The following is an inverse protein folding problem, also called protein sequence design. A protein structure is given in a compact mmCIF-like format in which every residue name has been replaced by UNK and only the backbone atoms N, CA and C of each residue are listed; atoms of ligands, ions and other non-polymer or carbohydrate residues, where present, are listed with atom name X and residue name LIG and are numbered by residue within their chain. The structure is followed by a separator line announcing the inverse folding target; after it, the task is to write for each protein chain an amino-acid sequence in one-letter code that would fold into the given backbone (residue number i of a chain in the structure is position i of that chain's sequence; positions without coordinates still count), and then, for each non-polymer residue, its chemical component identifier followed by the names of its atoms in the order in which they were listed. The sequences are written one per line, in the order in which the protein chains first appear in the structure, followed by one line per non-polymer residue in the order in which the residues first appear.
data_IF_390129974991
#
_entry.id   IF_390129974991
#
_cell.length_a   1.000
_cell.length_b   1.000
_cell.length_c   1.000
_cell.angle_alpha   90.00
_cell.angle_beta   90.00
_cell.angle_gamma   90.00
#
_symmetry.space_group_name_H-M   'P 1'
#
loop_
_entity.id
_entity.type
_entity.pdbx_description
1 polymer ?
#
# COMPACT_ATOMS: atom_id res chain seq x y z
N UNK A 1 -2.51 -8.64 5.84
CA UNK A 1 -3.23 -9.26 6.00
C UNK A 1 -4.21 -9.34 7.25
N UNK A 2 -5.23 -9.28 7.20
CA UNK A 2 -6.08 -9.44 8.10
C UNK A 2 -7.45 -9.81 8.14
N UNK A 3 -7.54 -10.09 9.49
CA UNK A 3 -9.37 -10.91 9.79
C UNK A 3 -10.16 -10.22 10.02
N UNK A 4 -11.46 -10.11 10.12
CA UNK A 4 -12.51 -8.82 10.01
C UNK A 4 -12.32 -9.27 12.00
N UNK A 5 -12.34 -10.00 12.63
CA UNK A 5 -11.70 -9.42 13.95
C UNK A 5 -10.73 -8.91 13.99
N UNK A 6 -9.41 -8.35 14.06
CA UNK A 6 -8.37 -7.23 13.58
C UNK A 6 -8.99 -6.63 12.94
N UNK A 7 -9.70 -6.33 12.27
CA UNK A 7 -10.29 -4.99 11.45
C UNK A 7 -11.13 -4.30 12.32
N UNK A 8 -12.03 -4.99 12.98
CA UNK A 8 -12.80 -4.42 13.84
C UNK A 8 -12.30 -3.88 15.02
N UNK A 9 -11.52 -4.25 15.76
CA UNK A 9 -10.33 -4.13 16.33
C UNK A 9 -9.59 -2.38 16.10
N UNK A 10 -9.02 -2.22 14.78
CA UNK A 10 -8.10 -1.85 13.96
C UNK A 10 -9.02 -0.27 13.77
N UNK A 11 -10.07 -0.88 13.47
CA UNK A 11 -11.62 0.53 13.52
C UNK A 11 -12.40 0.95 14.26
N UNK A 12 -12.58 0.05 15.58
CA UNK A 12 -12.89 0.04 16.85
C UNK A 12 -14.69 0.27 16.55
N UNK A 13 -15.07 -0.89 15.30
CA UNK A 13 -16.51 -1.27 14.88
C UNK A 13 -16.89 -2.96 15.18
N UNK A 14 -18.28 -3.06 15.18
CA UNK A 14 -18.68 -4.46 15.54
C UNK A 14 -17.85 -5.35 14.23
N UNK A 15 -17.78 -6.59 14.21
CA UNK A 15 -17.10 -7.53 13.40
C UNK A 15 -18.46 -7.35 12.58
N UNK A 16 -19.60 -7.43 12.80
CA UNK A 16 -21.01 -7.77 11.96
C UNK A 16 -21.00 -5.98 10.46
N UNK A 17 -20.92 -5.29 11.78
CA UNK A 17 -20.11 -4.19 10.87
C UNK A 17 -19.60 -3.59 9.62
N UNK A 18 -18.01 -4.41 10.11
CA UNK A 18 -16.78 -4.96 9.37
C UNK A 18 -17.04 -6.19 7.81
N UNK A 19 -17.96 -6.94 8.24
CA UNK A 19 -18.62 -8.06 7.64
C UNK A 19 -19.55 -7.35 6.63
N UNK A 20 -20.20 -6.34 6.76
CA UNK A 20 -21.48 -5.55 5.82
C UNK A 20 -20.64 -5.04 4.95
N UNK A 21 -19.52 -4.21 5.27
CA UNK A 21 -18.69 -3.23 4.53
C UNK A 21 -18.24 -4.07 3.17
N UNK A 22 -17.49 -4.93 4.05
CA UNK A 22 -16.58 -6.70 3.08
C UNK A 22 -18.16 -6.90 2.21
N UNK A 23 -19.04 -7.15 2.48
CA UNK A 23 -20.17 -7.58 1.42
C UNK A 23 -19.79 -6.54 0.30
N UNK A 24 -20.90 -5.75 0.80
CA UNK A 24 -21.28 -4.42 0.31
C UNK A 24 -19.92 -3.98 -0.87
N UNK A 25 -18.56 -4.05 -0.57
CA UNK A 25 -17.00 -3.85 -1.34
C UNK A 25 -17.21 -4.67 -2.48
N UNK A 26 -17.41 -6.29 -2.43
CA UNK A 26 -17.43 -7.59 -3.42
C UNK A 26 -19.00 -6.73 -4.31
N UNK A 27 -20.21 -6.74 -3.74
CA UNK A 27 -21.34 -6.51 -4.48
C UNK A 27 -21.21 -5.63 -5.12
N UNK A 28 -20.54 -4.37 -4.52
CA UNK A 28 -20.46 -3.24 -5.90
C UNK A 28 -19.10 -3.58 -6.86
N UNK A 29 -18.68 -4.58 -6.85
CA UNK A 29 -17.41 -4.80 -8.18
C UNK A 29 -16.47 -4.05 -7.76
N UNK A 30 -16.20 -3.20 -6.15
CA UNK A 30 -14.92 -2.52 -5.79
C UNK A 30 -13.94 -3.63 -6.15
N UNK A 31 -13.88 -4.49 -5.46
CA UNK A 31 -12.28 -5.62 -5.78
C UNK A 31 -13.18 -6.81 -6.17
N UNK A 32 -12.38 -7.89 -6.62
CA UNK A 32 -12.34 -9.15 -6.93
C UNK A 32 -11.97 -10.08 -5.50
N UNK A 33 -13.35 -10.85 -5.18
CA UNK A 33 -12.71 -11.56 -4.04
C UNK A 33 -12.11 -12.41 -3.98
N UNK A 34 -11.93 -13.20 -5.17
CA UNK A 34 -10.55 -14.46 -5.11
C UNK A 34 -9.29 -13.79 -5.30
N UNK A 35 -9.16 -12.26 -5.66
CA UNK A 35 -7.84 -12.32 -5.88
C UNK A 35 -7.37 -11.48 -4.00
N UNK A 36 -8.28 -10.68 -3.47
CA UNK A 36 -8.01 -10.43 -2.05
C UNK A 36 -8.55 -11.11 -0.67
N UNK A 37 -8.62 -12.44 -0.98
CA UNK A 37 -8.42 -12.85 0.45
C UNK A 37 -7.69 -14.30 0.13
N UNK A 38 -7.70 -14.75 1.58
CA UNK A 38 -6.72 -16.14 1.64
C UNK A 38 -7.28 -16.85 2.83
N UNK A 39 -7.57 -18.10 2.56
CA UNK A 39 -8.10 -18.83 3.65
C UNK A 39 -6.56 -19.57 3.87
N UNK A 40 -7.19 -19.60 5.90
CA UNK A 40 -5.53 -20.38 6.27
C UNK A 40 -6.25 -20.87 7.91
N UNK A 41 -6.01 -21.74 7.98
CA UNK A 41 -6.09 -22.89 9.07
C UNK A 41 -7.07 -24.09 8.72
N UNK A 42 -6.18 -24.68 7.98
CA UNK A 42 -6.45 -26.41 7.48
C UNK A 42 -5.71 -26.96 8.16
N UNK A 43 -5.61 -27.21 9.56
CA UNK A 43 -5.36 -27.88 10.34
C UNK A 43 -6.57 -28.98 10.48
N UNK A 44 -6.25 -30.00 10.99
CA UNK A 44 -6.77 -31.10 11.05
C UNK A 44 -8.04 -30.55 12.51
N UNK A 45 -7.45 -29.57 13.76
CA UNK A 45 -8.05 -29.12 14.22
C UNK A 45 -8.99 -28.11 14.10
N UNK A 46 -9.07 -27.45 12.97
CA UNK A 46 -9.57 -26.34 12.69
C UNK A 46 -11.20 -26.59 11.84
N UNK A 47 -11.73 -26.14 12.92
CA UNK A 47 -13.74 -26.64 11.87
C UNK A 47 -13.78 -25.86 11.04
N UNK A 48 -13.39 -24.38 10.76
CA UNK A 48 -13.47 -23.62 9.79
C UNK A 48 -12.49 -22.98 9.29
N UNK A 49 -11.50 -22.56 8.10
CA UNK A 49 -11.14 -21.83 7.72
C UNK A 49 -10.89 -20.74 7.93
N UNK A 50 -9.82 -19.92 8.25
CA UNK A 50 -10.09 -18.42 8.62
C UNK A 50 -10.19 -17.74 7.25
N UNK A 51 -10.61 -16.75 7.38
CA UNK A 51 -10.65 -16.01 5.88
C UNK A 51 -9.57 -14.58 6.34
N UNK A 52 -8.49 -14.33 5.80
CA UNK A 52 -7.75 -13.13 5.41
C UNK A 52 -7.77 -11.99 4.28
N UNK A 53 -7.84 -11.22 4.76
CA UNK A 53 -8.13 -10.01 3.51
C UNK A 53 -6.65 -9.29 3.30
N UNK A 54 -7.11 -8.68 2.01
CA UNK A 54 -5.98 -8.12 1.96
C UNK A 54 -5.45 -6.97 2.35
N UNK A 55 -4.66 -5.59 1.90
CA UNK A 55 -4.39 -4.06 2.18
C UNK A 55 -5.53 -3.98 1.43
N UNK A 56 -5.84 -4.25 0.19
CA UNK A 56 -6.83 -3.41 -0.57
C UNK A 56 -7.97 -3.36 0.31
N UNK A 57 -8.58 -4.62 0.54
CA UNK A 57 -10.01 -4.55 1.60
C UNK A 57 -9.73 -3.67 2.64
N UNK A 58 -8.93 -3.93 3.54
CA UNK A 58 -8.48 -2.87 4.78
C UNK A 58 -8.89 -1.23 4.59
N UNK A 59 -7.94 -1.29 3.16
CA UNK A 59 -8.49 0.34 3.06
C UNK A 59 -9.67 0.48 2.31
N UNK A 60 -10.09 0.06 1.65
CA UNK A 60 -11.62 -0.23 1.13
C UNK A 60 -12.78 -0.05 2.80
N UNK A 61 -12.41 -0.61 3.37
CA UNK A 61 -13.32 -0.90 4.58
C UNK A 61 -12.80 0.01 5.18
N UNK A 62 -11.70 0.76 5.85
CA UNK A 62 -11.13 2.22 6.25
C UNK A 62 -12.20 3.52 5.64
N UNK A 63 -12.26 3.38 4.44
CA UNK A 63 -13.11 4.79 3.92
C UNK A 63 -14.39 4.42 3.85
N UNK A 64 -14.78 3.21 4.71
CA UNK A 64 -16.63 3.09 4.63
C UNK A 64 -16.84 3.15 5.81
N UNK A 65 -15.77 2.78 7.36
CA UNK A 65 -16.40 3.50 8.23
C UNK A 65 -16.62 4.42 9.26
N UNK A 66 -17.42 4.19 9.67
CA UNK A 66 -17.92 5.65 10.69
C UNK A 66 -17.73 5.77 11.80
N UNK A 67 -16.00 6.01 12.46
CA UNK A 67 -15.46 5.99 13.65
C UNK A 67 -14.30 7.01 13.61
N UNK A 68 -13.67 7.11 14.74
CA UNK A 68 -12.67 7.93 15.10
C UNK A 68 -11.40 7.41 14.32
N UNK A 69 -11.28 6.21 14.78
CA UNK A 69 -10.23 5.27 14.22
C UNK A 69 -10.31 5.16 12.85
N UNK A 70 -11.57 5.66 12.05
CA UNK A 70 -11.60 5.20 10.57
C UNK A 70 -11.44 6.89 9.95
N UNK A 71 -11.32 7.54 10.17
CA UNK A 71 -11.20 9.08 10.25
C UNK A 71 -9.93 9.36 10.17
N UNK A 72 -9.33 8.66 11.21
CA UNK A 72 -7.67 8.92 11.61
C UNK A 72 -7.04 8.03 10.83
N UNK A 73 -7.47 6.91 10.11
CA UNK A 73 -6.86 5.99 9.27
C UNK A 73 -7.22 7.15 7.85
N UNK A 74 -8.20 7.56 7.57
CA UNK A 74 -8.44 8.13 6.49
C UNK A 74 -7.06 9.26 6.50
N UNK A 75 -6.87 10.51 7.40
CA UNK A 75 -6.22 11.01 7.20
C UNK A 75 -4.64 10.69 6.94
N UNK A 76 -4.57 9.28 7.93
CA UNK A 76 -3.06 8.64 7.37
C UNK A 76 -2.96 8.24 6.12
N UNK A 77 -3.99 7.53 5.58
CA UNK A 77 -3.66 7.02 4.27
C UNK A 77 -3.13 8.50 3.18
N UNK A 78 -4.08 9.07 3.15
CA UNK A 78 -4.17 10.28 2.49
C UNK A 78 -2.98 11.30 2.24
N UNK A 79 -2.21 11.29 4.01
CA UNK A 79 -0.50 11.60 3.68
C UNK A 79 -0.04 10.94 3.40
N UNK A 80 0.25 9.54 3.51
CA UNK A 80 0.78 8.81 2.59
C UNK A 80 0.94 9.14 1.09
N UNK A 81 -0.66 8.84 0.74
CA UNK A 81 -0.77 9.47 -0.77
C UNK A 81 0.01 10.24 -0.85
N UNK A 82 0.36 11.55 -0.52
CA UNK A 82 0.87 12.57 -0.43
C UNK A 82 2.18 12.65 -0.54
N UNK A 83 2.59 11.89 0.37
CA UNK A 83 4.29 11.98 0.12
C UNK A 83 4.60 11.10 -1.12
N UNK A 84 3.65 9.77 -1.11
CA UNK A 84 4.27 8.92 -2.49
C UNK A 84 4.40 9.75 -3.74
N UNK A 85 3.31 10.59 -4.09
CA UNK A 85 2.87 11.34 -4.71
C UNK A 85 3.90 13.09 -4.92
N UNK A 86 4.81 13.00 -3.97
CA UNK A 86 5.82 14.19 -3.92
C UNK A 86 6.98 13.45 -4.64
N UNK A 87 7.40 12.06 -4.12
CA UNK A 87 8.68 11.30 -4.24
C UNK A 87 8.33 10.90 -6.19
N UNK A 88 7.27 10.55 -6.67
CA UNK A 88 7.21 10.45 -7.98
C UNK A 88 7.73 11.47 -8.80
N UNK A 89 6.76 12.60 -8.46
CA UNK A 89 7.49 13.96 -9.26
C UNK A 89 9.26 14.31 -8.76
N UNK A 90 9.47 14.03 -8.11
CA UNK A 90 10.53 14.28 -7.67
C UNK A 90 11.62 13.21 -8.47
N UNK A 91 11.57 12.50 -9.01
CA UNK A 91 11.80 10.74 -9.58
C UNK A 91 11.73 11.60 -10.99
N UNK A 92 10.94 12.18 -11.29
CA UNK A 92 10.15 12.21 -12.96
C UNK A 92 10.73 13.59 -13.03
N UNK A 93 11.40 14.53 -12.21
CA UNK A 93 12.10 15.23 -12.04
C UNK A 93 13.67 15.46 -12.85
N UNK A 94 13.71 14.23 -11.81
CA UNK A 94 15.51 13.86 -12.06
C UNK A 94 16.04 12.91 -13.17
N UNK A 95 14.65 12.05 -14.13
CA UNK A 95 14.64 11.27 -15.06
C UNK A 95 14.85 12.75 -16.06
N UNK A 96 13.69 13.67 -16.31
CA UNK A 96 14.40 14.38 -17.64
C UNK A 96 15.39 15.09 -17.00
N UNK A 97 16.20 15.59 -16.09
CA UNK A 97 17.27 16.06 -16.49
C UNK A 97 18.29 15.25 -16.72
N UNK A 98 18.24 13.35 -16.52
CA UNK A 98 18.84 12.95 -17.23
C UNK A 98 19.12 12.68 -18.45
N UNK A 99 17.87 12.94 -18.85
CA UNK A 99 17.45 12.76 -20.25
C UNK A 99 17.95 14.13 -21.22
N UNK A 100 18.06 15.66 -20.67
CA UNK A 100 18.43 16.34 -21.58
C UNK A 100 20.03 16.24 -21.06
N UNK A 101 21.00 15.82 -20.67
CA UNK A 101 22.40 15.64 -20.46
C UNK A 101 22.83 14.47 -20.37
N UNK A 102 21.93 13.49 -21.09
CA UNK A 102 22.61 12.22 -21.10
C UNK A 102 23.71 11.96 -21.97
N UNK A 103 23.68 12.33 -22.74
CA UNK A 103 25.06 12.27 -24.12
C UNK A 103 26.39 12.35 -23.36
N UNK A 104 26.33 13.62 -22.94
CA UNK A 104 27.76 14.47 -22.16
C UNK A 104 28.00 13.74 -20.88
N UNK A 105 26.80 13.55 -20.39
CA UNK A 105 26.86 13.41 -19.23
C UNK A 105 27.37 11.73 -18.37
N UNK A 106 27.03 11.00 -19.71
CA UNK A 106 27.25 9.58 -19.69
C UNK A 106 28.45 9.32 -20.01
N UNK A 107 29.06 9.90 -20.94
CA UNK A 107 30.78 10.57 -21.60
C UNK A 107 31.55 10.76 -20.33
N UNK A 108 31.13 11.71 -19.44
CA UNK A 108 31.39 12.15 -18.79
C UNK A 108 31.88 11.41 -17.01
N UNK A 109 30.80 10.35 -17.04
CA UNK A 109 30.61 9.79 -15.85
C UNK A 109 31.47 8.37 -16.33
N UNK A 110 31.55 7.52 -17.36
CA UNK A 110 32.44 6.99 -17.98
C UNK A 110 33.64 6.93 -17.56
N UNK A 111 34.47 8.47 -18.01
CA UNK A 111 35.75 8.77 -17.51
C UNK A 111 36.47 9.20 -16.14
N UNK A 112 35.17 9.26 -15.63
CA UNK A 112 35.25 9.32 -14.08
C UNK A 112 35.94 7.86 -13.20
N UNK A 113 36.74 8.27 -12.28
CA UNK A 113 37.13 7.24 -11.63
C UNK A 113 35.96 6.63 -10.89
N UNK A 114 36.29 5.35 -10.74
CA UNK A 114 34.62 4.56 -10.07
C UNK A 114 34.25 5.25 -8.34
N UNK A 115 35.56 4.94 -7.87
CA UNK A 115 35.54 5.89 -6.14
C UNK A 115 34.38 7.14 -6.29
N UNK A 116 34.61 8.06 -7.18
CA UNK A 116 33.36 9.50 -7.24
C UNK A 116 32.35 8.71 -7.76
N UNK A 117 31.93 7.97 -8.55
CA UNK A 117 30.82 7.05 -8.64
C UNK A 117 30.10 6.94 -7.31
N UNK A 118 30.92 6.02 -6.48
CA UNK A 118 30.31 5.42 -4.98
C UNK A 118 30.18 6.56 -4.61
N UNK A 119 30.81 7.42 -4.21
CA UNK A 119 30.35 8.63 -3.18
C UNK A 119 29.20 9.17 -4.14
N UNK A 120 28.95 9.51 -5.37
CA UNK A 120 27.74 9.76 -5.51
C UNK A 120 26.24 9.18 -5.33
N UNK A 121 26.44 7.72 -5.59
CA UNK A 121 25.74 6.83 -5.20
C UNK A 121 25.69 6.02 -3.45
N UNK A 122 26.32 6.65 -2.74
CA UNK A 122 26.40 6.44 -1.28
C UNK A 122 25.27 7.38 -0.02
N UNK A 123 24.18 6.90 -0.29
CA UNK A 123 23.34 7.37 0.36
C UNK A 123 23.17 7.62 2.03
N UNK A 124 23.63 9.36 2.11
CA UNK A 124 24.21 9.79 3.67
C UNK A 124 23.09 10.16 4.09
#
# INVERSE_FOLDING_TARGET
WLTQDQMASLFDKAKSTINEHIKNIFAENELVESSVIKKFGNSEFAKKPTNYYNLDVIISVGYRVKSVRGTQFRIWATQRLKVYQKHLEQKRELEKLDLRISPDFDEAINTLPKKHLRLSNDPK
#
